data_IF_257898676518
#
_entry.id   IF_257898676518
#
_cell.length_a   1.000
_cell.length_b   1.000
_cell.length_c   1.000
_cell.angle_alpha   90.00
_cell.angle_beta   90.00
_cell.angle_gamma   90.00
#
_symmetry.space_group_name_H-M   'P 1'
#
loop_
_entity.id
_entity.type
_entity.pdbx_description
1 polymer ?
#
# COMPACT_ATOMS: atom_id res chain seq x y z
N UNK A 1 -55.54 34.88 -51.11
CA UNK A 1 -53.91 35.00 -51.32
C UNK A 1 -54.14 33.57 -50.36
N UNK A 2 -52.71 33.18 -51.07
CA UNK A 2 -52.26 31.63 -50.06
C UNK A 2 -51.15 31.34 -49.95
N UNK A 3 -50.12 30.79 -49.13
CA UNK A 3 -49.22 30.01 -48.96
C UNK A 3 -47.50 31.06 -48.38
N UNK A 4 -47.80 30.41 -46.96
CA UNK A 4 -46.34 29.65 -46.30
C UNK A 4 -44.85 29.63 -47.13
N UNK A 5 -43.70 29.39 -46.28
CA UNK A 5 -42.44 29.65 -46.58
C UNK A 5 -41.52 30.58 -47.45
N UNK A 6 -40.52 30.80 -47.26
CA UNK A 6 -38.78 30.48 -46.95
C UNK A 6 -38.39 31.52 -45.92
N UNK A 7 -38.02 30.63 -44.78
CA UNK A 7 -36.42 30.55 -44.85
C UNK A 7 -35.25 31.07 -44.83
N UNK A 8 -34.10 31.67 -44.07
CA UNK A 8 -33.05 31.81 -43.91
C UNK A 8 -32.33 31.58 -42.09
N UNK A 9 -31.72 30.91 -42.35
CA UNK A 9 -31.19 30.35 -40.67
C UNK A 9 -29.86 31.38 -40.57
N UNK A 10 -29.09 31.23 -39.39
CA UNK A 10 -27.74 31.33 -39.08
C UNK A 10 -27.34 30.29 -38.44
N UNK A 11 -26.66 29.22 -38.54
CA UNK A 11 -25.92 28.21 -37.91
C UNK A 11 -25.99 27.86 -36.76
N UNK A 12 -26.14 26.46 -35.89
CA UNK A 12 -25.44 25.94 -35.00
C UNK A 12 -24.12 25.71 -35.16
N UNK A 13 -23.33 26.24 -34.34
CA UNK A 13 -22.22 26.30 -33.72
C UNK A 13 -22.39 25.17 -32.61
N UNK A 14 -22.17 23.98 -33.33
CA UNK A 14 -21.83 22.59 -32.33
C UNK A 14 -20.64 22.83 -31.25
N UNK A 15 -21.14 23.16 -29.94
CA UNK A 15 -19.97 23.33 -29.07
C UNK A 15 -20.33 22.23 -28.01
N UNK A 16 -18.95 21.22 -29.12
CA UNK A 16 -18.95 19.83 -28.39
C UNK A 16 -18.03 20.40 -27.31
N UNK A 17 -18.16 19.48 -25.91
CA UNK A 17 -17.29 19.88 -25.41
C UNK A 17 -15.99 19.42 -25.52
N UNK A 18 -15.03 20.01 -26.12
CA UNK A 18 -13.44 19.63 -25.59
C UNK A 18 -13.25 18.54 -24.20
N UNK A 19 -13.20 17.66 -24.18
CA UNK A 19 -12.86 16.37 -23.34
C UNK A 19 -10.89 17.07 -23.06
N UNK A 20 -11.09 17.94 -22.65
CA UNK A 20 -9.41 18.22 -22.20
C UNK A 20 -8.92 17.50 -21.32
N UNK A 21 -8.31 15.89 -21.76
CA UNK A 21 -7.46 15.33 -21.39
C UNK A 21 -6.65 15.70 -19.99
N UNK A 22 -6.93 16.92 -19.43
CA UNK A 22 -6.22 17.07 -18.50
C UNK A 22 -5.19 15.95 -17.40
N UNK A 23 -4.31 15.55 -18.54
CA UNK A 23 -2.98 14.94 -17.98
C UNK A 23 -2.46 16.03 -17.06
N UNK A 24 -2.30 16.03 -15.44
CA UNK A 24 -1.77 16.97 -14.32
C UNK A 24 0.45 17.33 -15.21
N UNK A 25 0.08 18.48 -15.95
CA UNK A 25 1.19 19.07 -16.27
C UNK A 25 1.90 19.23 -15.17
N UNK A 26 3.15 18.23 -14.72
CA UNK A 26 3.93 19.00 -13.61
C UNK A 26 4.60 19.50 -13.91
N UNK A 27 4.17 20.78 -13.60
CA UNK A 27 5.53 22.03 -13.09
C UNK A 27 6.88 21.37 -12.89
N UNK A 28 7.52 21.89 -13.27
CA UNK A 28 9.02 21.27 -13.29
C UNK A 28 9.80 22.02 -12.04
N UNK A 29 9.05 21.87 -10.74
CA UNK A 29 10.09 21.64 -9.57
C UNK A 29 10.72 20.63 -9.86
N UNK A 30 12.15 20.80 -9.52
CA UNK A 30 12.93 19.50 -9.61
C UNK A 30 12.91 18.33 -8.87
N UNK A 31 12.27 17.00 -10.08
CA UNK A 31 12.15 15.89 -9.03
C UNK A 31 12.84 15.72 -8.05
N UNK A 32 13.21 15.90 -7.27
CA UNK A 32 13.79 15.16 -5.66
C UNK A 32 13.20 14.15 -5.64
N UNK A 33 13.67 13.08 -6.33
CA UNK A 33 13.51 11.63 -6.66
C UNK A 33 14.11 10.84 -5.28
N UNK A 34 12.91 10.55 -4.58
CA UNK A 34 13.49 9.18 -3.60
C UNK A 34 14.07 7.95 -4.86
N UNK A 35 15.49 7.77 -3.92
CA UNK A 35 15.97 6.38 -4.56
C UNK A 35 15.66 5.30 -4.08
N UNK A 36 15.46 5.15 -2.72
CA UNK A 36 14.85 3.67 -2.31
C UNK A 36 12.94 3.68 -2.03
N UNK A 37 12.47 4.56 -1.15
CA UNK A 37 11.35 4.79 -1.62
C UNK A 37 10.27 5.70 -2.47
N UNK A 38 10.34 5.76 -3.57
CA UNK A 38 9.87 6.05 -4.81
C UNK A 38 8.65 5.49 -4.72
N UNK A 39 9.11 3.97 -4.23
CA UNK A 39 7.48 3.08 -4.49
C UNK A 39 6.34 3.21 -3.74
N UNK A 40 7.13 3.97 -2.47
CA UNK A 40 6.06 4.42 -1.61
C UNK A 40 5.07 5.54 -1.63
N UNK A 41 5.87 6.16 -2.89
CA UNK A 41 4.81 7.05 -3.33
C UNK A 41 3.82 6.94 -4.19
N UNK A 42 4.71 6.11 -5.61
CA UNK A 42 3.67 5.16 -6.55
C UNK A 42 2.37 4.57 -5.62
N UNK A 43 2.69 3.94 -4.72
CA UNK A 43 1.74 3.23 -3.93
C UNK A 43 0.90 3.55 -3.48
N UNK A 44 1.29 4.78 -2.70
CA UNK A 44 0.19 6.41 -1.93
C UNK A 44 -0.80 6.75 -3.02
N UNK A 45 0.26 6.82 -3.87
CA UNK A 45 -0.70 7.47 -5.28
C UNK A 45 -1.76 6.45 -5.69
N UNK A 46 -1.32 4.96 -5.88
CA UNK A 46 -2.39 3.97 -6.52
C UNK A 46 -3.78 3.99 -5.37
N UNK A 47 -2.79 3.90 -4.29
CA UNK A 47 -4.02 3.92 -2.96
C UNK A 47 -5.43 5.07 -2.93
N UNK A 48 -5.05 6.22 -2.84
CA UNK A 48 -5.71 7.21 -2.44
C UNK A 48 -6.73 7.09 -4.42
N UNK A 49 -6.02 6.83 -5.76
CA UNK A 49 -6.81 6.43 -6.54
C UNK A 49 -7.90 5.61 -6.05
N UNK A 50 -7.49 4.32 -6.01
CA UNK A 50 -8.47 3.15 -5.31
C UNK A 50 -9.25 3.43 -4.84
N UNK A 51 -9.36 4.10 -3.33
CA UNK A 51 -10.07 4.56 -2.53
C UNK A 51 -10.68 5.91 -2.63
N UNK A 52 -10.41 6.65 -3.24
CA UNK A 52 -11.63 7.82 -3.68
C UNK A 52 -12.48 7.21 -4.88
N UNK A 53 -11.96 6.07 -5.92
CA UNK A 53 -13.20 5.62 -6.58
C UNK A 53 -14.29 4.90 -5.63
N UNK A 54 -13.52 3.90 -4.75
CA UNK A 54 -14.23 2.92 -4.26
C UNK A 54 -15.21 3.81 -3.14
N UNK A 55 -14.45 4.79 -2.44
CA UNK A 55 -15.62 5.64 -1.54
C UNK A 55 -16.70 6.75 -2.39
N UNK A 56 -16.42 6.74 -3.67
CA UNK A 56 -17.32 7.93 -4.49
C UNK A 56 -17.91 6.96 -4.96
N UNK A 57 -17.57 5.48 -5.36
CA UNK A 57 -18.67 4.77 -5.92
C UNK A 57 -19.73 4.52 -4.69
N UNK A 58 -19.42 4.39 -3.32
CA UNK A 58 -20.19 3.92 -1.86
C UNK A 58 -21.16 5.19 -2.29
N UNK A 59 -20.17 6.31 -1.97
CA UNK A 59 -21.23 7.62 -1.39
C UNK A 59 -22.01 7.85 -3.07
N UNK A 60 -22.05 7.61 -4.21
CA UNK A 60 -23.09 7.62 -5.07
C UNK A 60 -24.15 6.46 -4.98
N UNK A 61 -23.50 5.41 -4.32
CA UNK A 61 -24.85 4.45 -3.78
C UNK A 61 -25.32 4.57 -2.51
N UNK A 62 -25.36 5.20 -1.44
CA UNK A 62 -25.68 5.66 -0.26
C UNK A 62 -26.98 5.53 -0.06
N UNK A 63 -27.93 6.12 -1.43
CA UNK A 63 -29.00 6.30 -1.62
C UNK A 63 -29.64 7.68 -0.05
N UNK A 64 -31.00 7.46 0.62
CA UNK A 64 -31.42 8.13 1.33
C UNK A 64 -30.24 8.58 2.50
N UNK A 65 -28.57 8.07 2.87
CA UNK A 65 -27.80 8.06 3.71
C UNK A 65 -26.85 9.94 2.84
N UNK A 66 -26.96 9.73 1.40
CA UNK A 66 -25.93 10.29 0.79
C UNK A 66 -25.88 11.93 0.98
N UNK A 67 -27.19 12.64 1.43
CA UNK A 67 -26.77 14.15 2.45
C UNK A 67 -26.67 13.93 3.76
N UNK A 68 -26.51 12.94 4.53
CA UNK A 68 -25.71 12.79 6.04
C UNK A 68 -24.06 12.50 5.43
N UNK A 69 -24.05 11.82 4.86
CA UNK A 69 -22.54 11.74 4.32
C UNK A 69 -21.34 12.85 3.78
N UNK A 70 -22.49 13.66 2.81
CA UNK A 70 -21.99 14.57 2.35
C UNK A 70 -21.75 16.06 3.11
N UNK A 71 -22.74 16.37 4.23
CA UNK A 71 -22.77 17.06 4.92
C UNK A 71 -21.50 16.89 6.56
N UNK A 72 -21.06 15.13 6.54
CA UNK A 72 -20.24 15.10 7.66
C UNK A 72 -18.55 15.12 6.93
N UNK A 73 -18.78 15.38 5.28
CA UNK A 73 -17.47 15.19 4.50
C UNK A 73 -17.13 16.30 4.41
N UNK A 74 -18.48 17.43 4.47
CA UNK A 74 -17.95 19.13 4.19
C UNK A 74 -17.52 19.63 6.03
N UNK A 75 -18.28 19.16 6.71
CA UNK A 75 -18.02 19.42 7.94
C UNK A 75 -16.35 18.80 8.43
N UNK A 76 -15.72 17.82 8.12
CA UNK A 76 -14.32 16.81 8.24
C UNK A 76 -13.38 17.92 7.30
N UNK A 77 -13.99 18.24 6.27
CA UNK A 77 -12.95 18.84 5.32
C UNK A 77 -12.93 20.50 5.76
N UNK A 78 -13.37 21.38 6.44
CA UNK A 78 -13.85 22.37 6.44
C UNK A 78 -12.60 22.11 7.92
N UNK A 79 -12.72 21.67 9.17
CA UNK A 79 -12.11 21.49 10.57
C UNK A 79 -10.98 21.05 10.08
N UNK A 80 -10.48 20.00 9.03
CA UNK A 80 -9.38 19.21 9.36
C UNK A 80 -8.53 20.03 7.97
N UNK A 81 -9.20 20.53 6.78
CA UNK A 81 -8.07 21.15 6.03
C UNK A 81 -7.16 21.92 6.12
N UNK A 82 -7.42 22.84 7.50
CA UNK A 82 -6.28 23.91 7.89
C UNK A 82 -5.33 23.39 8.28
N UNK A 83 -5.08 21.87 8.58
CA UNK A 83 -4.86 21.23 9.78
C UNK A 83 -3.72 20.52 8.51
N UNK A 84 -4.57 19.79 7.86
CA UNK A 84 -3.59 19.48 6.16
C UNK A 84 -2.86 20.30 5.64
N UNK A 85 -3.15 21.55 5.13
CA UNK A 85 -2.37 22.26 4.70
C UNK A 85 -1.57 23.08 5.55
N UNK A 86 -0.92 22.84 6.85
CA UNK A 86 -0.15 23.26 7.58
C UNK A 86 1.31 22.21 7.33
N UNK A 87 0.34 20.66 7.16
CA UNK A 87 1.87 19.77 7.63
C UNK A 87 1.94 18.77 6.48
N UNK A 88 0.94 19.26 5.11
CA UNK A 88 0.79 18.17 3.87
C UNK A 88 2.61 18.25 3.36
N UNK A 89 3.77 19.06 3.70
CA UNK A 89 5.14 18.86 3.00
C UNK A 89 5.54 18.21 4.15
N UNK A 90 5.55 18.05 5.31
CA UNK A 90 6.15 17.53 6.40
C UNK A 90 6.10 16.39 6.19
N UNK A 91 4.78 15.06 5.48
CA UNK A 91 5.44 13.50 5.87
C UNK A 91 6.34 13.38 4.07
N UNK A 92 6.42 13.84 3.18
CA UNK A 92 7.16 14.44 2.20
C UNK A 92 8.49 14.52 2.50
N UNK A 93 8.72 15.78 3.62
CA UNK A 93 10.36 15.83 3.76
C UNK A 93 10.88 15.20 4.77
N UNK A 94 9.89 14.38 5.75
CA UNK A 94 10.15 13.07 6.81
C UNK A 94 11.02 12.20 5.78
N UNK A 95 9.76 11.58 4.57
CA UNK A 95 10.73 10.10 3.56
C UNK A 95 11.54 10.80 2.78
N UNK A 96 11.88 11.56 2.69
CA UNK A 96 13.37 12.22 1.61
C UNK A 96 14.29 11.85 2.73
N UNK A 97 14.26 12.74 3.50
CA UNK A 97 15.50 12.17 4.96
C UNK A 97 15.54 10.97 5.44
N UNK A 98 14.56 10.14 5.52
CA UNK A 98 14.88 8.51 5.55
C UNK A 98 15.21 7.93 4.34
N UNK A 99 14.71 8.68 2.82
CA UNK A 99 15.88 7.96 1.64
C UNK A 99 17.25 8.28 1.49
N UNK A 100 17.58 9.46 2.04
CA UNK A 100 18.94 9.67 2.12
C UNK A 100 19.42 9.40 3.35
N UNK A 101 19.15 9.17 4.45
CA UNK A 101 19.73 8.47 5.30
C UNK A 101 19.89 6.59 5.21
N UNK A 102 18.82 6.34 4.36
CA UNK A 102 19.13 4.77 4.06
C UNK A 102 20.18 4.64 2.88
N UNK A 103 20.27 5.73 1.96
CA UNK A 103 21.07 5.75 1.23
C UNK A 103 22.97 5.66 1.85
N UNK A 104 22.90 6.26 2.47
CA UNK A 104 23.66 7.19 3.27
C UNK A 104 24.41 5.38 4.27
N UNK A 105 23.21 4.58 4.73
CA UNK A 105 23.41 4.07 5.62
C UNK A 105 23.71 2.50 4.42
N UNK A 106 23.08 2.22 3.44
CA UNK A 106 23.13 0.81 2.67
C UNK A 106 24.26 0.77 1.96
N UNK A 107 25.67 1.60 1.89
CA UNK A 107 26.67 1.34 1.13
C UNK A 107 27.29 0.25 0.86
N UNK A 108 26.59 -0.14 -0.49
CA UNK A 108 27.44 -1.33 -0.89
C UNK A 108 27.24 -3.07 -0.69
N UNK A 109 25.96 -2.72 0.44
CA UNK A 109 25.44 -4.23 0.40
C UNK A 109 24.41 -4.86 0.60
N UNK A 110 23.52 -4.47 -0.68
CA UNK A 110 22.43 -5.53 -0.56
C UNK A 110 22.67 -6.82 -0.73
N UNK A 111 22.97 -8.02 0.06
CA UNK A 111 23.62 -9.71 0.05
C UNK A 111 22.10 -9.62 -1.58
N UNK A 112 23.10 -10.52 -1.92
CA UNK A 112 22.74 -11.66 -3.40
C UNK A 112 21.65 -11.84 -3.27
N UNK A 113 21.13 -12.40 -1.91
CA UNK A 113 19.87 -13.21 -1.87
C UNK A 113 18.91 -12.51 -1.63
N UNK A 114 18.37 -11.61 -1.07
CA UNK A 114 17.46 -10.39 -1.24
C UNK A 114 17.25 -10.07 -2.91
N UNK A 115 18.27 -9.77 -3.60
CA UNK A 115 18.27 -9.55 -5.24
C UNK A 115 17.41 -10.72 -6.15
N UNK A 116 17.97 -12.19 -5.22
CA UNK A 116 17.25 -13.20 -6.23
C UNK A 116 16.08 -13.40 -5.77
N UNK A 117 15.34 -13.61 -4.40
CA UNK A 117 14.53 -13.39 -3.60
C UNK A 117 13.32 -12.82 -4.56
N UNK A 118 13.71 -11.59 -4.38
CA UNK A 118 13.01 -10.11 -5.01
C UNK A 118 12.90 -10.24 -6.36
N UNK A 119 13.44 -10.64 -7.15
CA UNK A 119 13.78 -10.64 -8.72
C UNK A 119 12.73 -11.97 -8.79
N UNK A 120 12.34 -12.80 -7.64
CA UNK A 120 11.58 -14.04 -7.78
C UNK A 120 10.50 -13.67 -7.67
N UNK A 121 10.29 -12.73 -6.38
CA UNK A 121 8.96 -12.81 -5.96
C UNK A 121 8.20 -11.51 -7.10
N UNK A 122 9.07 -10.58 -7.34
CA UNK A 122 8.13 -9.36 -8.35
C UNK A 122 7.74 -10.20 -9.91
N UNK A 123 8.41 -11.61 -10.44
CA UNK A 123 8.14 -11.59 -11.30
C UNK A 123 7.06 -12.82 -11.52
N UNK A 124 6.87 -13.86 -10.15
CA UNK A 124 5.55 -14.27 -9.81
C UNK A 124 4.70 -13.50 -9.84
N UNK A 125 4.82 -12.42 -8.91
CA UNK A 125 3.19 -11.12 -8.87
C UNK A 125 3.22 -10.71 -9.83
N UNK A 126 3.77 -11.02 -11.32
CA UNK A 126 3.08 -10.67 -12.12
C UNK A 126 2.77 -11.41 -13.10
N UNK A 127 2.83 -12.38 -13.05
CA UNK A 127 2.13 -13.64 -13.18
C UNK A 127 0.44 -13.86 -12.90
N UNK A 128 0.24 -13.10 -11.65
CA UNK A 128 -0.84 -13.19 -10.90
C UNK A 128 -2.27 -12.95 -11.82
N UNK A 129 -2.25 -11.33 -11.88
CA UNK A 129 -3.32 -10.76 -13.19
C UNK A 129 -3.60 -12.35 -14.65
N UNK A 130 -2.35 -12.94 -15.03
CA UNK A 130 -2.55 -13.69 -15.96
C UNK A 130 -3.06 -15.08 -15.47
N UNK A 131 -3.06 -15.79 -13.64
CA UNK A 131 -3.31 -16.85 -13.44
C UNK A 131 -5.12 -16.38 -12.79
N UNK A 132 -5.51 -15.15 -12.73
CA UNK A 132 -6.34 -14.65 -12.12
C UNK A 132 -7.72 -14.79 -13.16
N UNK A 133 -7.44 -13.91 -14.64
CA UNK A 133 -7.82 -14.25 -15.34
C UNK A 133 -7.91 -15.64 -16.12
N UNK A 134 -6.79 -16.54 -16.18
CA UNK A 134 -7.38 -17.67 -16.43
C UNK A 134 -8.69 -18.78 -15.47
N UNK A 135 -8.34 -18.52 -14.46
CA UNK A 135 -9.14 -18.83 -13.14
C UNK A 135 -10.51 -18.59 -13.63
N UNK A 136 -11.04 -16.82 -13.69
CA UNK A 136 -11.69 -16.10 -14.40
C UNK A 136 -12.73 -17.19 -15.66
N UNK A 137 -11.84 -17.44 -16.41
CA UNK A 137 -12.39 -17.87 -17.83
C UNK A 137 -12.95 -19.40 -17.36
N UNK A 138 -11.88 -20.07 -16.91
CA UNK A 138 -12.54 -21.71 -16.57
C UNK A 138 -13.59 -21.58 -15.60
N UNK A 139 -14.17 -20.29 -14.81
CA UNK A 139 -15.22 -20.14 -13.80
C UNK A 139 -16.74 -20.32 -15.09
N UNK A 140 -16.27 -18.85 -16.01
CA UNK A 140 -17.35 -18.62 -17.18
C UNK A 140 -17.60 -19.85 -17.56
N UNK A 141 -16.41 -20.74 -18.16
CA UNK A 141 -16.36 -22.02 -18.84
C UNK A 141 -17.28 -22.98 -18.63
N UNK A 142 -17.29 -23.68 -16.97
CA UNK A 142 -17.37 -24.79 -17.16
C UNK A 142 -18.74 -24.52 -15.54
N UNK A 143 -19.20 -23.29 -15.51
CA UNK A 143 -20.34 -22.86 -14.91
C UNK A 143 -20.64 -23.21 -13.37
N UNK A 144 -19.22 -23.89 -12.98
CA UNK A 144 -19.63 -24.11 -11.42
C UNK A 144 -18.41 -23.47 -10.11
N UNK A 145 -18.38 -23.15 -9.50
CA UNK A 145 -17.95 -21.87 -8.34
C UNK A 145 -17.06 -23.03 -7.59
N UNK A 146 -17.74 -24.51 -7.25
CA UNK A 146 -16.39 -25.78 -6.88
C UNK A 146 -15.15 -25.34 -7.59
N UNK A 147 -15.22 -25.33 -9.00
CA UNK A 147 -14.29 -25.75 -9.77
C UNK A 147 -13.48 -24.61 -9.50
N UNK A 148 -13.76 -23.49 -8.94
CA UNK A 148 -13.37 -22.24 -8.83
C UNK A 148 -12.05 -22.39 -7.50
N UNK A 149 -12.70 -23.34 -6.54
CA UNK A 149 -12.40 -23.60 -5.18
C UNK A 149 -11.09 -24.44 -5.53
N UNK A 150 -11.41 -25.01 -6.18
CA UNK A 150 -10.43 -26.42 -6.41
C UNK A 150 -9.04 -26.28 -6.76
N UNK A 151 -9.15 -25.03 -8.14
CA UNK A 151 -8.45 -24.86 -8.45
C UNK A 151 -7.08 -23.87 -7.65
N UNK A 152 -8.24 -22.99 -6.77
CA UNK A 152 -7.43 -21.90 -5.96
C UNK A 152 -6.91 -22.50 -5.08
N UNK A 153 -7.48 -23.84 -4.28
CA UNK A 153 -7.03 -24.63 -3.31
C UNK A 153 -6.08 -25.32 -4.19
N UNK A 154 -5.63 -25.79 -5.00
CA UNK A 154 -4.62 -26.36 -5.99
C UNK A 154 -3.34 -25.38 -5.97
N UNK A 155 -3.93 -24.19 -6.61
CA UNK A 155 -2.70 -23.51 -6.83
C UNK A 155 -1.96 -22.89 -5.30
N UNK A 156 -2.99 -22.86 -4.31
CA UNK A 156 -2.30 -22.08 -3.08
C UNK A 156 -1.77 -23.23 -2.28
N UNK A 157 -1.62 -24.03 -2.40
CA UNK A 157 -1.03 -25.53 -1.73
C UNK A 157 0.18 -26.05 -2.28
N UNK A 158 0.26 -25.69 -3.75
CA UNK A 158 1.76 -25.93 -4.53
C UNK A 158 2.50 -24.11 -4.45
N UNK A 159 1.74 -23.14 -3.66
CA UNK A 159 2.58 -21.76 -3.60
C UNK A 159 3.10 -21.95 -2.31
N UNK A 160 2.30 -22.38 -1.37
CA UNK A 160 2.49 -21.99 -0.17
C UNK A 160 3.64 -22.51 0.56
N UNK A 161 3.88 -24.12 0.32
CA UNK A 161 5.47 -24.19 0.84
C UNK A 161 6.73 -23.83 0.19
N UNK A 162 6.51 -23.45 -1.14
CA UNK A 162 7.65 -22.62 -1.58
C UNK A 162 8.00 -21.31 -1.29
N UNK A 163 6.57 -20.91 -0.53
CA UNK A 163 6.36 -19.59 -0.35
C UNK A 163 7.06 -19.39 1.37
N UNK A 164 6.68 -20.09 2.35
CA UNK A 164 7.04 -20.41 3.26
C UNK A 164 8.48 -20.37 3.84
N UNK A 165 8.97 -21.38 2.51
CA UNK A 165 10.59 -21.60 2.36
C UNK A 165 10.98 -20.87 2.07
N UNK A 166 11.11 -19.99 1.30
CA UNK A 166 11.39 -18.46 0.66
C UNK A 166 11.43 -17.51 1.80
N UNK A 167 10.41 -17.13 2.55
CA UNK A 167 10.37 -16.27 4.14
C UNK A 167 11.26 -16.30 5.14
N UNK A 168 11.31 -18.04 5.22
CA UNK A 168 12.05 -18.59 6.44
C UNK A 168 13.58 -18.26 6.27
N UNK A 169 14.04 -18.15 4.98
CA UNK A 169 15.26 -18.13 4.94
C UNK A 169 16.00 -16.64 4.96
N UNK A 170 14.56 -15.82 4.04
CA UNK A 170 14.77 -14.54 3.98
C UNK A 170 14.51 -13.84 5.77
N UNK A 171 13.58 -13.76 6.36
CA UNK A 171 13.10 -13.61 7.70
C UNK A 171 14.21 -12.82 8.70
N UNK A 172 15.06 -13.96 8.82
CA UNK A 172 16.08 -13.48 9.88
C UNK A 172 17.23 -12.48 9.37
N UNK A 173 18.05 -12.68 7.84
CA UNK A 173 18.72 -11.32 7.07
C UNK A 173 17.58 -10.05 7.43
N UNK A 174 16.78 -10.14 6.92
CA UNK A 174 15.74 -8.93 6.72
C UNK A 174 15.65 -8.16 8.12
N UNK A 175 15.24 -9.43 9.02
CA UNK A 175 15.04 -8.41 10.58
C UNK A 175 16.44 -7.99 11.25
N UNK A 176 17.90 -9.03 10.85
CA UNK A 176 19.08 -8.27 11.35
C UNK A 176 19.05 -7.03 10.89
N UNK A 177 18.76 -7.12 9.29
CA UNK A 177 19.37 -5.66 8.52
C UNK A 177 18.02 -4.75 9.31
N UNK A 178 17.01 -4.92 9.35
CA UNK A 178 16.36 -4.26 9.67
C UNK A 178 16.79 -3.14 11.22
N UNK A 179 17.38 -4.45 11.87
CA UNK A 179 17.55 -3.78 13.33
C UNK A 179 19.01 -3.06 13.17
N UNK A 180 19.68 -3.50 12.45
CA UNK A 180 20.76 -2.87 12.38
C UNK A 180 20.99 -1.20 11.91
N UNK A 181 20.07 -0.90 10.78
CA UNK A 181 19.74 0.30 10.19
C UNK A 181 18.95 0.78 11.46
N UNK A 182 18.01 0.53 12.15
CA UNK A 182 17.01 1.16 12.99
C UNK A 182 18.14 1.81 14.13
N UNK A 183 18.61 0.82 14.74
CA UNK A 183 19.85 1.49 15.60
C UNK A 183 20.83 2.48 15.21
N UNK A 184 21.09 2.51 13.88
CA UNK A 184 21.75 3.33 13.33
C UNK A 184 21.19 5.23 13.41
N UNK A 185 19.49 4.47 12.99
CA UNK A 185 18.85 5.32 12.60
C UNK A 185 18.11 6.17 14.07
N UNK A 186 18.20 5.20 15.18
CA UNK A 186 18.09 5.91 15.83
C UNK A 186 19.29 7.04 17.24
N UNK A 187 20.22 6.37 16.66
CA UNK A 187 20.72 7.19 17.37
C UNK A 187 21.04 9.10 16.32
N UNK A 188 20.12 9.17 15.13
CA UNK A 188 19.79 10.67 14.97
C UNK A 188 18.72 11.17 16.09
N UNK A 189 18.93 12.75 16.55
CA UNK A 189 18.05 12.81 17.53
C UNK A 189 16.99 13.75 17.04
N UNK A 190 16.48 13.92 15.77
CA UNK A 190 15.05 14.17 15.13
C UNK A 190 14.34 12.84 14.85
N UNK A 191 15.09 11.38 14.87
CA UNK A 191 14.55 10.31 14.81
C UNK A 191 14.30 9.25 16.03
N UNK A 192 14.80 9.98 16.66
CA UNK A 192 14.82 9.16 18.23
C UNK A 192 13.66 9.55 18.69
N UNK A 193 13.25 11.05 19.01
CA UNK A 193 12.20 12.09 18.98
C UNK A 193 10.70 10.90 18.31
N UNK A 194 10.92 11.28 16.76
CA UNK A 194 10.36 10.63 16.52
C UNK A 194 9.66 8.74 16.84
N UNK A 195 10.60 7.85 16.98
CA UNK A 195 10.48 7.07 17.34
C UNK A 195 9.94 6.64 19.06
N UNK A 196 10.17 7.61 19.84
CA UNK A 196 9.60 7.80 21.37
C UNK A 196 8.17 7.79 20.97
N UNK A 197 7.69 8.70 19.54
CA UNK A 197 6.09 8.75 20.01
C UNK A 197 5.29 7.79 18.59
N UNK A 198 6.20 7.06 18.11
CA UNK A 198 5.96 6.19 16.78
C UNK A 198 5.64 4.81 17.57
N UNK A 199 6.90 4.52 18.36
CA UNK A 199 6.85 2.96 18.81
C UNK A 199 6.17 2.64 19.90
N UNK A 200 5.41 3.25 21.29
CA UNK A 200 4.15 3.16 21.53
C UNK A 200 2.93 2.85 20.40
N UNK A 201 2.85 4.30 19.75
CA UNK A 201 1.44 4.46 18.83
C UNK A 201 1.23 2.90 18.09
N UNK A 202 2.36 2.60 17.26
CA UNK A 202 2.35 1.45 16.56
C UNK A 202 2.42 0.16 17.74
N UNK A 203 2.73 0.07 18.94
CA UNK A 203 2.24 -1.47 19.57
C UNK A 203 0.61 -0.95 19.74
N UNK A 204 -0.12 0.12 20.30
CA UNK A 204 -1.35 0.24 20.43
C UNK A 204 -2.31 -0.49 19.58
N UNK A 205 -1.82 0.40 18.34
CA UNK A 205 -2.35 0.04 16.85
C UNK A 205 -2.47 -1.34 16.71
N UNK A 206 -1.38 -1.85 16.90
CA UNK A 206 -0.95 -3.53 16.44
C UNK A 206 -2.01 -4.65 17.25
N UNK A 207 -2.46 -3.76 18.85
CA UNK A 207 -3.04 -4.42 19.27
C UNK A 207 -4.28 -4.19 18.73
N UNK A 208 -5.00 -3.26 18.74
CA UNK A 208 -6.53 -3.32 18.59
C UNK A 208 -6.54 -3.73 17.31
N UNK A 209 -5.31 -4.01 16.34
CA UNK A 209 -5.86 -5.17 15.16
C UNK A 209 -5.67 -6.18 14.96
N UNK A 210 -4.62 -7.25 16.13
CA UNK A 210 -4.60 -8.43 16.39
C UNK A 210 -6.18 -8.43 17.12
N UNK A 211 -6.27 -8.09 18.02
CA UNK A 211 -8.25 -8.05 18.76
C UNK A 211 -8.89 -8.41 17.70
N UNK A 212 -8.89 -7.11 16.95
CA UNK A 212 -10.15 -7.26 15.74
C UNK A 212 -10.10 -8.86 14.99
N UNK A 213 -8.57 -9.24 14.42
CA UNK A 213 -8.50 -10.40 14.11
C UNK A 213 -9.20 -11.47 14.63
N UNK A 214 -8.54 -11.86 15.84
CA UNK A 214 -8.82 -12.51 16.89
C UNK A 214 -10.44 -12.78 17.03
N UNK A 215 -11.08 -11.49 17.13
CA UNK A 215 -12.01 -11.17 17.43
C UNK A 215 -13.16 -12.21 16.11
N UNK A 216 -12.68 -11.77 15.37
CA UNK A 216 -13.15 -12.29 13.60
C UNK A 216 -13.51 -13.52 13.36
N UNK A 217 -12.10 -13.74 13.62
CA UNK A 217 -11.85 -15.92 14.24
C UNK A 217 -12.74 -15.94 14.78
N UNK A 218 -12.78 -15.83 16.15
CA UNK A 218 -13.86 -16.24 16.95
C UNK A 218 -15.25 -16.56 16.58
N UNK A 219 -15.79 -14.95 15.73
CA UNK A 219 -16.89 -15.16 15.24
C UNK A 219 -17.20 -16.16 13.92
N UNK A 220 -16.05 -17.20 13.39
CA UNK A 220 -16.00 -17.57 12.48
C UNK A 220 -16.36 -17.28 11.00
N UNK A 221 -16.18 -15.69 11.19
CA UNK A 221 -15.72 -15.09 9.51
C UNK A 221 -14.49 -15.49 9.25
N UNK A 222 -14.63 -16.24 7.47
CA UNK A 222 -13.48 -16.67 6.64
C UNK A 222 -12.48 -15.69 6.06
N UNK A 223 -12.94 -14.09 6.24
CA UNK A 223 -12.06 -13.18 6.72
C UNK A 223 -10.43 -13.29 7.67
N UNK A 224 -10.90 -13.49 8.57
CA UNK A 224 -10.05 -13.99 9.70
C UNK A 224 -8.49 -14.38 9.44
N UNK A 225 -8.88 -15.58 8.79
CA UNK A 225 -8.23 -16.64 7.39
C UNK A 225 -6.82 -16.03 6.95
N UNK A 226 -7.40 -14.86 6.51
CA UNK A 226 -6.59 -14.37 5.72
C UNK A 226 -5.63 -13.06 6.30
N UNK A 227 -6.31 -12.62 7.27
CA UNK A 227 -5.42 -11.86 8.09
C UNK A 227 -4.54 -11.95 9.02
N UNK A 228 -2.90 -11.57 9.10
CA UNK A 228 -2.18 -12.39 10.07
C UNK A 228 -2.02 -11.16 10.64
N UNK A 229 -1.72 -11.86 12.22
CA UNK A 229 -0.84 -11.02 13.20
C UNK A 229 0.05 -10.42 13.28
N UNK A 230 -0.09 -9.04 13.92
CA UNK A 230 1.51 -8.62 13.91
C UNK A 230 2.04 -9.43 14.96
N UNK A 231 3.39 -9.63 15.09
CA UNK A 231 4.28 -10.98 15.94
C UNK A 231 4.86 -9.53 16.92
N UNK A 232 4.27 -8.47 17.59
CA UNK A 232 4.52 -7.85 18.49
C UNK A 232 5.80 -8.08 19.56
N UNK A 233 5.85 -9.16 19.96
CA UNK A 233 6.70 -9.76 20.82
C UNK A 233 8.01 -10.18 20.36
N UNK A 234 8.17 -10.83 19.01
CA UNK A 234 9.15 -11.29 17.57
C UNK A 234 9.93 -9.88 17.95
N UNK A 235 9.33 -8.86 17.13
CA UNK A 235 9.75 -7.62 16.45
C UNK A 235 10.08 -6.89 17.83
N UNK A 236 9.86 -7.00 19.06
CA UNK A 236 10.31 -5.81 20.38
C UNK A 236 11.49 -7.18 20.64
N UNK A 237 11.87 -8.67 20.70
CA UNK A 237 13.07 -8.97 20.47
C UNK A 237 14.19 -8.87 20.00
N UNK A 238 13.86 -8.46 18.58
CA UNK A 238 14.91 -8.37 17.40
C UNK A 238 15.16 -7.14 17.36
N UNK A 239 14.47 -5.74 17.59
CA UNK A 239 14.67 -4.74 17.75
C UNK A 239 15.23 -3.93 19.22
N UNK A 240 15.45 -4.43 20.66
CA UNK A 240 15.87 -4.74 21.58
C UNK A 240 17.48 -5.61 21.68
N UNK A 241 18.11 -5.68 20.55
CA UNK A 241 19.50 -6.60 20.85
C UNK A 241 19.93 -7.29 21.84
N UNK A 242 18.75 -8.12 22.42
CA UNK A 242 18.97 -9.13 23.15
C UNK A 242 18.70 -10.68 22.82
N UNK A 243 19.00 -10.70 21.37
CA UNK A 243 18.94 -11.65 20.06
C UNK A 243 20.43 -11.67 19.20
N UNK A 244 20.83 -11.41 19.51
CA UNK A 244 22.49 -11.58 18.72
C UNK A 244 23.93 -11.16 19.66
N UNK A 245 24.36 -12.00 20.89
CA UNK A 245 25.73 -11.81 20.39
C UNK A 245 25.87 -13.72 19.76
N UNK A 246 26.27 -13.57 18.65
CA UNK A 246 26.84 -14.34 18.14
C UNK A 246 28.54 -14.25 17.59
N UNK A 247 29.24 -14.31 18.49
CA UNK A 247 31.09 -13.78 18.41
C UNK A 247 31.41 -14.25 17.24
N UNK A 248 32.04 -12.81 16.50
CA UNK A 248 32.76 -12.73 15.48
C UNK A 248 33.71 -14.06 15.47
N UNK A 249 33.86 -14.79 14.35
CA UNK A 249 35.46 -15.58 14.36
C UNK A 249 36.40 -15.19 13.91
N UNK A 250 37.25 -14.85 14.70
CA UNK A 250 38.82 -14.45 15.32
C UNK A 250 38.85 -14.82 13.75
N UNK A 251 39.06 -14.03 12.62
CA UNK A 251 40.18 -14.82 11.42
C UNK A 251 41.81 -13.79 11.70
N UNK A 252 42.44 -14.07 12.31
CA UNK A 252 43.76 -13.87 12.39
C UNK A 252 44.20 -13.08 11.00
#
# INVERSE_FOLDING_TARGET
MAVIQENQQPEMVDQQPEMVDQQPEMTQAEKENLKYLDFVQVATLHCVLYLSKLYHLAKENSGPLKPGVESVEGTVKTVVAPVYHKFQDVPFEVLKFVDTKVDESMGHQVPTLVREVSGQAYSAAQQAPKMAQTVVSEVQRAGLVETATGFAKNVYTKVEPSAKEAYAKYEPVAEQYAAKTWRKLNKLPLLTKVANVMVPTASVLSDKYNSAVCYTAEKGYTVSSYLPLVPKERIAKVFSGAGSEIQEPLVA
#
